data_IF_434416142340
#
_entry.id   IF_434416142340
#
_cell.length_a   1.000
_cell.length_b   1.000
_cell.length_c   1.000
_cell.angle_alpha   90.00
_cell.angle_beta   90.00
_cell.angle_gamma   90.00
#
_symmetry.space_group_name_H-M   'P 1'
#
loop_
_entity.id
_entity.type
_entity.pdbx_description
1 polymer ?
#
# COMPACT_ATOMS: atom_id res chain seq x y z
N UNK A 1 -40.10 38.91 -8.08
CA UNK A 1 -38.92 38.29 -7.91
C UNK A 1 -37.36 37.90 -6.87
N UNK A 2 -37.19 38.68 -6.28
CA UNK A 2 -36.17 39.44 -5.25
C UNK A 2 -36.43 37.99 -3.97
N UNK A 3 -37.81 37.85 -3.26
CA UNK A 3 -38.04 37.26 -2.46
C UNK A 3 -38.23 35.33 -2.55
N UNK A 4 -38.69 35.17 -3.75
CA UNK A 4 -38.27 33.64 -4.45
C UNK A 4 -37.76 33.06 -4.29
N UNK A 5 -36.45 33.96 -4.63
CA UNK A 5 -35.09 33.26 -4.52
C UNK A 5 -34.78 33.06 -3.18
N UNK A 6 -34.72 34.62 -2.18
CA UNK A 6 -34.40 34.27 -0.60
C UNK A 6 -34.92 32.66 0.59
N UNK A 7 -36.45 32.84 -0.41
CA UNK A 7 -36.97 31.38 0.17
C UNK A 7 -36.45 29.98 -0.41
N UNK A 8 -36.24 30.17 -1.26
CA UNK A 8 -35.78 28.88 -1.60
C UNK A 8 -34.08 28.34 -1.28
N UNK A 9 -33.26 29.61 -0.94
CA UNK A 9 -31.93 29.28 -0.14
C UNK A 9 -32.33 29.10 1.10
N UNK A 10 -33.28 29.60 1.95
CA UNK A 10 -33.48 29.48 3.63
C UNK A 10 -34.20 28.02 3.20
N UNK A 11 -34.81 27.08 2.29
CA UNK A 11 -35.04 25.82 2.27
C UNK A 11 -34.01 24.59 1.93
N UNK A 12 -33.36 25.45 1.21
CA UNK A 12 -32.04 24.21 0.89
C UNK A 12 -31.28 23.99 2.33
N UNK A 13 -30.94 25.58 2.66
CA UNK A 13 -29.88 25.45 3.94
C UNK A 13 -31.05 24.31 5.49
N UNK A 14 -31.86 24.59 5.36
CA UNK A 14 -32.80 23.77 6.37
C UNK A 14 -32.92 22.30 6.02
N UNK A 15 -32.89 21.77 5.02
CA UNK A 15 -32.96 20.56 4.11
C UNK A 15 -31.67 19.74 4.87
N UNK A 16 -30.70 20.35 4.36
CA UNK A 16 -29.10 19.92 4.61
C UNK A 16 -28.90 20.09 6.18
N UNK A 17 -29.29 21.02 6.64
CA UNK A 17 -28.86 20.73 8.63
C UNK A 17 -29.24 19.52 9.38
N UNK A 18 -30.84 19.27 8.86
CA UNK A 18 -31.46 17.92 9.08
C UNK A 18 -30.89 16.33 8.44
N UNK A 19 -30.05 16.59 7.48
CA UNK A 19 -29.35 15.70 6.86
C UNK A 19 -28.11 15.25 8.07
N UNK A 20 -27.11 15.95 8.26
CA UNK A 20 -26.28 15.53 9.32
C UNK A 20 -26.56 15.13 10.43
N UNK A 21 -27.81 15.60 11.12
CA UNK A 21 -28.35 15.23 12.59
C UNK A 21 -28.39 13.57 12.38
N UNK A 22 -28.76 13.31 11.40
CA UNK A 22 -29.64 11.90 11.19
C UNK A 22 -28.49 10.36 10.88
N UNK A 23 -27.32 10.92 10.53
CA UNK A 23 -26.20 10.36 10.03
C UNK A 23 -24.97 9.73 11.95
N UNK A 24 -25.21 10.61 12.77
CA UNK A 24 -24.59 10.20 14.06
C UNK A 24 -24.68 9.26 14.52
N UNK A 25 -23.66 8.05 14.73
CA UNK A 25 -23.66 6.96 14.68
C UNK A 25 -24.11 7.05 16.55
N UNK A 26 -24.53 7.04 17.19
CA UNK A 26 -25.12 6.31 19.12
C UNK A 26 -24.11 5.66 19.25
N UNK A 27 -23.05 6.19 19.59
CA UNK A 27 -21.89 4.79 20.69
C UNK A 27 -22.91 4.86 21.82
N UNK A 28 -23.14 4.09 22.02
CA UNK A 28 -23.41 3.26 23.37
C UNK A 28 -22.24 2.32 23.71
N UNK A 29 -21.35 2.49 24.40
CA UNK A 29 -20.36 1.55 25.23
C UNK A 29 -20.87 1.47 26.79
N UNK A 30 -21.61 -0.06 26.75
CA UNK A 30 -22.25 -0.39 27.96
C UNK A 30 -21.10 -0.55 28.78
N UNK A 31 -20.78 0.03 30.22
CA UNK A 31 -20.18 0.01 31.34
C UNK A 31 -21.03 -1.83 32.14
N UNK A 32 -19.73 -2.27 31.36
CA UNK A 32 -19.76 -3.75 32.64
C UNK A 32 -18.57 -3.81 33.67
N UNK A 33 -19.15 -3.21 34.62
CA UNK A 33 -18.26 -3.56 35.98
C UNK A 33 -17.97 -4.85 35.69
N UNK A 34 -16.44 -5.29 36.21
CA UNK A 34 -16.38 -6.60 36.80
C UNK A 34 -14.96 -6.47 37.26
N UNK A 35 -14.68 -6.54 38.83
CA UNK A 35 -14.00 -6.51 39.74
C UNK A 35 -12.76 -7.81 39.24
N UNK A 36 -11.27 -6.96 39.55
CA UNK A 36 -10.36 -8.01 39.63
C UNK A 36 -9.77 -7.65 40.98
N UNK A 37 -9.75 -9.10 41.91
CA UNK A 37 -9.12 -9.50 42.64
C UNK A 37 -8.03 -10.20 42.11
N UNK A 38 -6.97 -10.45 42.52
CA UNK A 38 -5.87 -11.39 42.33
C UNK A 38 -6.19 -12.76 42.24
N UNK A 39 -6.14 -13.45 41.24
CA UNK A 39 -5.33 -14.92 41.72
C UNK A 39 -4.48 -14.90 40.46
N UNK A 40 -3.69 -16.19 40.25
CA UNK A 40 -2.36 -16.53 39.63
C UNK A 40 -2.81 -17.98 38.62
N UNK A 41 -2.34 -17.52 37.61
CA UNK A 41 -2.07 -19.00 36.78
C UNK A 41 -2.84 -19.84 36.60
N UNK A 42 -2.94 -20.65 34.77
CA UNK A 42 -2.22 -20.67 34.08
C UNK A 42 -2.71 -20.89 32.64
N UNK A 43 -2.02 -20.39 31.05
CA UNK A 43 -2.53 -20.52 30.10
C UNK A 43 -3.49 -21.44 29.66
N UNK A 44 -4.48 -20.57 28.78
CA UNK A 44 -5.52 -21.75 28.23
C UNK A 44 -6.03 -20.98 26.81
N UNK A 45 -5.82 -21.79 26.03
CA UNK A 45 -5.69 -20.98 24.34
C UNK A 45 -6.97 -21.03 23.99
N UNK A 46 -8.08 -19.82 23.92
CA UNK A 46 -8.73 -19.81 23.00
C UNK A 46 -8.65 -19.13 21.82
N UNK A 47 -9.23 -20.06 20.50
CA UNK A 47 -9.35 -19.93 19.25
C UNK A 47 -9.59 -18.62 18.53
N UNK A 48 -8.97 -17.98 17.90
CA UNK A 48 -9.73 -17.13 17.11
C UNK A 48 -9.24 -18.00 16.12
N UNK A 49 -10.57 -17.46 14.94
CA UNK A 49 -10.69 -17.76 14.09
C UNK A 49 -10.11 -16.85 12.69
N UNK A 50 -8.47 -17.30 12.11
CA UNK A 50 -7.81 -16.69 11.24
C UNK A 50 -8.25 -17.26 10.18
N UNK A 51 -8.89 -16.33 9.32
CA UNK A 51 -8.89 -17.07 7.79
C UNK A 51 -7.06 -17.86 7.25
N UNK A 52 -7.52 -19.34 7.10
CA UNK A 52 -6.53 -20.24 6.77
C UNK A 52 -6.09 -19.55 5.32
N UNK A 53 -5.01 -19.30 5.14
CA UNK A 53 -4.29 -19.25 3.91
C UNK A 53 -3.67 -20.83 3.60
N UNK A 54 -4.35 -21.42 2.92
CA UNK A 54 -3.95 -22.61 2.48
C UNK A 54 -2.57 -23.01 1.84
N UNK A 55 -1.77 -23.76 2.47
CA UNK A 55 -0.41 -22.92 2.20
C UNK A 55 0.06 -24.52 1.00
N UNK A 56 -0.58 -24.96 0.21
CA UNK A 56 -0.26 -26.38 -0.39
C UNK A 56 -0.09 -26.17 -1.54
N UNK A 57 0.93 -24.77 -2.21
CA UNK A 57 1.39 -25.17 -3.32
C UNK A 57 2.59 -24.62 -3.79
N UNK A 58 3.58 -24.51 -2.71
CA UNK A 58 4.82 -24.67 -2.93
C UNK A 58 5.77 -25.96 -2.66
N UNK A 59 6.61 -26.55 -3.60
CA UNK A 59 7.35 -27.71 -3.47
C UNK A 59 9.09 -26.98 -3.42
N UNK A 60 8.79 -26.74 -1.76
CA UNK A 60 10.38 -27.25 -1.05
C UNK A 60 11.24 -28.21 -1.37
N UNK A 61 12.18 -28.03 -2.46
CA UNK A 61 13.13 -29.58 -2.39
C UNK A 61 14.24 -29.19 -2.42
N UNK A 62 14.83 -28.79 -1.23
CA UNK A 62 16.26 -28.75 -0.69
C UNK A 62 16.81 -30.48 -1.31
N UNK A 63 17.31 -30.07 -2.74
CA UNK A 63 18.26 -31.63 -2.64
C UNK A 63 19.38 -31.31 -2.66
N UNK A 64 19.75 -31.99 -1.32
CA UNK A 64 20.95 -32.00 -0.82
C UNK A 64 22.02 -33.22 -1.57
N UNK A 65 23.10 -32.38 -2.29
CA UNK A 65 24.30 -33.44 -2.79
C UNK A 65 24.72 -34.81 -2.23
N UNK A 66 23.96 -35.59 -3.27
CA UNK A 66 24.76 -36.93 -2.92
C UNK A 66 24.81 -37.38 -4.70
N UNK A 67 26.11 -37.48 -4.66
CA UNK A 67 26.80 -38.34 -5.90
C UNK A 67 25.90 -39.66 -6.02
N UNK A 68 25.38 -39.92 -7.35
CA UNK A 68 25.04 -41.04 -7.93
C UNK A 68 25.36 -40.91 -9.06
N UNK A 69 25.88 -42.12 -9.90
CA UNK A 69 26.70 -42.41 -10.99
C UNK A 69 25.81 -41.81 -12.37
N UNK A 70 26.78 -41.08 -13.41
CA UNK A 70 26.05 -40.51 -14.52
C UNK A 70 26.12 -41.94 -15.93
N UNK A 71 24.86 -41.87 -16.26
CA UNK A 71 25.22 -43.04 -17.79
C UNK A 71 24.79 -42.31 -18.74
N UNK A 72 25.47 -42.94 -20.06
CA UNK A 72 25.60 -42.02 -20.97
C UNK A 72 24.28 -41.28 -21.90
N UNK A 73 24.22 -40.60 -21.78
CA UNK A 73 22.61 -39.66 -22.29
C UNK A 73 23.18 -39.41 -23.83
N UNK A 74 23.24 -40.87 -24.92
CA UNK A 74 22.98 -40.68 -26.29
C UNK A 74 22.18 -39.98 -26.99
N UNK A 75 21.93 -38.61 -26.85
CA UNK A 75 21.02 -37.75 -28.50
C UNK A 75 19.70 -37.38 -27.43
N UNK A 76 20.09 -36.25 -26.89
CA UNK A 76 18.95 -35.15 -26.37
C UNK A 76 19.15 -33.78 -27.21
N UNK A 77 18.45 -33.33 -28.19
CA UNK A 77 18.48 -32.52 -29.02
C UNK A 77 18.34 -30.89 -28.18
N UNK A 78 19.40 -30.29 -28.21
CA UNK A 78 19.37 -29.13 -27.02
C UNK A 78 18.03 -28.01 -27.19
N UNK A 79 17.29 -28.42 -26.33
CA UNK A 79 16.20 -26.90 -26.41
C UNK A 79 16.96 -25.80 -26.02
N UNK A 80 16.09 -25.03 -27.22
CA UNK A 80 16.64 -23.55 -26.94
C UNK A 80 15.99 -22.84 -25.69
N UNK A 81 17.00 -22.49 -24.66
CA UNK A 81 17.50 -21.98 -23.74
C UNK A 81 16.26 -20.68 -23.64
N UNK A 82 15.32 -20.96 -22.91
CA UNK A 82 14.11 -19.67 -22.57
C UNK A 82 15.23 -18.33 -21.97
N UNK A 83 15.27 -17.31 -22.69
CA UNK A 83 16.07 -15.99 -22.48
C UNK A 83 15.39 -15.75 -21.15
N UNK A 84 16.32 -15.73 -20.45
CA UNK A 84 15.91 -14.76 -18.93
C UNK A 84 16.58 -13.06 -18.67
N UNK A 85 15.95 -11.96 -18.70
CA UNK A 85 16.64 -11.15 -18.55
C UNK A 85 17.75 -10.87 -17.50
N UNK A 86 18.72 -10.10 -17.28
CA UNK A 86 19.40 -9.88 -16.64
C UNK A 86 18.66 -9.30 -15.36
N UNK A 87 18.52 -9.92 -13.83
CA UNK A 87 17.90 -9.32 -12.70
C UNK A 87 19.16 -8.89 -12.11
N UNK A 88 19.07 -7.03 -12.14
CA UNK A 88 19.60 -6.20 -11.68
C UNK A 88 19.22 -6.28 -10.11
N UNK A 89 20.02 -6.41 -8.97
CA UNK A 89 20.32 -6.77 -7.78
C UNK A 89 19.93 -5.34 -7.38
N UNK A 90 18.68 -5.24 -6.02
CA UNK A 90 18.44 -4.09 -6.10
C UNK A 90 19.51 -3.74 -4.48
N UNK A 91 19.55 -2.60 -3.67
CA UNK A 91 20.33 -2.56 -2.26
C UNK A 91 19.37 -3.71 -1.37
N UNK A 92 20.19 -3.89 -0.85
CA UNK A 92 19.39 -4.58 0.32
C UNK A 92 18.81 -3.64 1.47
N UNK A 93 17.54 -3.49 1.93
CA UNK A 93 17.12 -2.57 3.10
C UNK A 93 17.93 -2.73 4.15
N UNK A 94 18.68 -1.79 4.66
CA UNK A 94 19.39 -1.53 5.88
C UNK A 94 18.07 -2.16 7.18
N UNK A 95 18.85 -3.49 7.94
CA UNK A 95 17.87 -3.45 8.95
C UNK A 95 18.69 -2.80 10.19
N UNK A 96 17.51 -3.11 11.10
CA UNK A 96 17.83 -2.18 12.47
C UNK A 96 18.86 -3.44 13.22
N UNK A 97 19.68 -2.83 13.68
CA UNK A 97 21.31 -3.42 14.85
C UNK A 97 21.65 -2.80 15.99
N UNK A 98 20.19 -1.94 16.65
CA UNK A 98 20.80 -1.95 18.64
C UNK A 98 19.45 -2.70 18.89
N UNK A 99 19.40 -2.38 20.23
CA UNK A 99 18.43 -3.03 21.35
C UNK A 99 17.17 -2.98 20.70
N UNK A 100 16.93 -4.23 20.88
CA UNK A 100 14.70 -4.30 20.61
C UNK A 100 14.30 -3.33 22.06
N UNK A 101 14.92 -4.07 23.15
CA UNK A 101 14.29 -3.17 24.25
C UNK A 101 13.98 -2.03 24.46
N UNK A 102 15.39 -1.24 23.48
CA UNK A 102 15.46 0.18 23.73
C UNK A 102 14.10 0.46 22.29
N UNK A 103 12.71 0.53 23.11
CA UNK A 103 11.85 1.18 22.26
C UNK A 103 11.72 1.98 21.70
N UNK A 104 12.64 3.39 22.35
CA UNK A 104 12.91 5.08 21.27
C UNK A 104 13.59 4.30 20.49
N UNK A 105 14.99 4.27 20.75
CA UNK A 105 15.64 3.61 19.29
C UNK A 105 15.37 2.96 18.17
N UNK A 106 14.32 1.92 18.36
CA UNK A 106 13.98 1.71 17.92
C UNK A 106 12.78 2.16 16.67
N UNK A 107 11.88 2.92 17.92
CA UNK A 107 10.51 4.29 17.26
C UNK A 107 11.20 4.96 16.10
N UNK A 108 12.48 5.41 16.40
CA UNK A 108 12.85 6.18 15.76
C UNK A 108 13.74 5.92 14.48
N UNK A 109 14.21 4.75 14.29
CA UNK A 109 14.89 3.76 13.18
C UNK A 109 13.26 3.86 12.43
N UNK A 110 12.37 3.01 12.60
CA UNK A 110 11.05 3.01 11.97
C UNK A 110 10.63 4.18 10.95
N UNK A 111 10.41 5.27 12.27
CA UNK A 111 9.92 6.71 11.48
C UNK A 111 11.53 7.13 10.41
N UNK A 112 12.65 6.69 10.27
CA UNK A 112 13.58 7.60 9.66
C UNK A 112 13.12 6.32 8.67
N UNK A 113 12.69 5.01 8.72
CA UNK A 113 12.82 4.16 7.80
C UNK A 113 11.39 4.26 6.77
N UNK A 114 10.98 4.91 7.54
CA UNK A 114 9.11 5.41 6.61
C UNK A 114 9.27 6.88 5.63
N UNK A 115 10.27 7.75 6.22
CA UNK A 115 10.68 8.82 6.29
C UNK A 115 11.48 8.67 4.42
N UNK A 116 12.33 7.76 4.90
CA UNK A 116 12.85 7.34 3.46
C UNK A 116 12.38 7.24 2.39
N UNK A 117 11.52 5.96 2.75
CA UNK A 117 10.87 5.75 1.51
C UNK A 117 9.61 6.08 0.79
N UNK A 118 9.04 7.34 1.75
CA UNK A 118 8.38 8.43 1.25
C UNK A 118 9.04 9.47 -0.07
N UNK A 119 10.28 10.13 0.61
CA UNK A 119 11.79 10.24 -0.36
C UNK A 119 11.49 9.48 -1.45
N UNK A 120 12.21 8.44 -1.51
CA UNK A 120 12.30 7.53 -2.68
C UNK A 120 11.12 7.57 -3.50
N UNK A 121 10.11 7.30 -2.78
CA UNK A 121 8.91 7.37 -3.79
C UNK A 121 8.51 8.58 -4.21
N UNK A 122 8.51 9.93 -3.82
CA UNK A 122 8.02 11.12 -4.35
C UNK A 122 9.09 11.35 -5.37
N UNK A 123 10.19 10.69 -5.51
CA UNK A 123 11.10 10.99 -6.10
C UNK A 123 11.11 10.17 -7.46
N UNK A 124 10.86 8.85 -7.12
CA UNK A 124 10.68 8.27 -8.42
C UNK A 124 9.35 8.47 -9.42
N UNK A 125 7.96 8.80 -8.38
CA UNK A 125 6.97 9.00 -9.19
C UNK A 125 7.22 10.75 -9.80
N UNK A 126 8.09 11.76 -9.45
CA UNK A 126 7.88 12.78 -10.40
C UNK A 126 8.52 12.48 -11.79
N UNK A 127 9.20 11.99 -11.81
CA UNK A 127 10.18 11.54 -13.19
C UNK A 127 9.33 10.50 -13.86
N UNK A 128 8.54 9.50 -13.43
CA UNK A 128 7.79 9.07 -13.79
C UNK A 128 6.30 9.65 -14.24
N UNK A 129 5.68 10.92 -13.62
CA UNK A 129 4.53 11.75 -13.91
C UNK A 129 5.08 12.42 -15.21
N UNK A 130 6.58 12.95 -15.62
CA UNK A 130 7.02 13.94 -16.26
C UNK A 130 7.13 13.12 -17.88
N UNK A 131 7.43 11.52 -17.48
CA UNK A 131 7.09 10.83 -18.82
C UNK A 131 5.81 10.47 -19.33
N UNK A 132 5.09 10.29 -18.01
CA UNK A 132 3.99 9.97 -18.73
C UNK A 132 3.14 11.25 -19.42
N UNK A 133 3.47 12.33 -18.71
CA UNK A 133 2.72 13.97 -19.81
C UNK A 133 3.36 13.89 -20.86
N UNK A 134 4.72 13.67 -21.12
CA UNK A 134 5.08 13.61 -22.57
C UNK A 134 4.58 12.00 -23.70
N UNK A 135 4.41 11.50 -23.20
CA UNK A 135 3.80 10.16 -23.84
C UNK A 135 2.37 10.78 -24.03
N UNK A 136 1.67 11.43 -22.72
CA UNK A 136 0.06 11.66 -23.17
C UNK A 136 0.01 12.75 -24.26
N UNK A 137 1.06 13.56 -24.19
CA UNK A 137 0.97 14.59 -25.27
C UNK A 137 1.11 14.25 -26.80
N UNK A 138 2.38 13.04 -26.69
CA UNK A 138 2.61 12.45 -27.98
C UNK A 138 1.31 11.56 -28.77
N UNK A 139 0.63 10.60 -27.61
CA UNK A 139 -0.84 10.28 -28.01
C UNK A 139 -1.91 11.08 -28.55
N UNK A 140 -2.08 12.19 -28.04
CA UNK A 140 -2.41 13.59 -28.67
C UNK A 140 -2.43 13.86 -29.95
N UNK A 141 -1.42 13.57 -30.42
CA UNK A 141 -1.02 14.16 -32.16
C UNK A 141 -0.89 12.85 -33.00
N UNK A 142 -0.72 11.82 -31.81
CA UNK A 142 -1.46 10.64 -33.16
C UNK A 142 -2.42 10.16 -32.88
N UNK A 143 -3.69 11.08 -32.74
CA UNK A 143 -4.62 10.62 -32.74
C UNK A 143 -5.29 9.55 -31.60
N UNK A 144 -4.84 9.42 -30.72
CA UNK A 144 -5.31 8.58 -29.73
C UNK A 144 -6.87 9.13 -29.16
N UNK A 145 -7.96 8.29 -28.85
CA UNK A 145 -8.81 8.62 -28.70
C UNK A 145 -9.14 9.88 -26.95
N UNK A 146 -10.39 10.63 -27.25
CA UNK A 146 -10.31 11.69 -26.43
C UNK A 146 -10.42 10.99 -25.00
N UNK A 147 -11.33 10.04 -24.86
CA UNK A 147 -11.55 9.04 -23.90
C UNK A 147 -10.29 8.34 -23.04
N UNK A 148 -9.46 8.03 -23.98
CA UNK A 148 -8.48 7.49 -23.78
C UNK A 148 -7.28 8.12 -23.14
N UNK A 149 -7.23 9.41 -23.51
CA UNK A 149 -6.44 10.56 -22.94
C UNK A 149 -6.87 10.73 -21.46
N UNK A 150 -8.70 11.01 -21.49
CA UNK A 150 -9.20 11.83 -20.68
C UNK A 150 -8.58 10.45 -19.11
N UNK A 151 -8.74 9.20 -19.91
CA UNK A 151 -8.43 8.18 -18.81
C UNK A 151 -6.59 8.58 -18.07
N UNK A 152 -6.04 9.03 -18.94
CA UNK A 152 -4.64 8.55 -18.77
C UNK A 152 -4.11 9.91 -17.95
N UNK A 153 -4.81 11.01 -18.10
CA UNK A 153 -4.66 12.38 -17.40
C UNK A 153 -5.29 11.89 -16.14
N UNK A 154 -6.45 11.79 -15.99
CA UNK A 154 -7.02 10.91 -14.06
C UNK A 154 -5.95 10.43 -13.68
N UNK A 155 -4.78 9.65 -14.12
CA UNK A 155 -4.29 8.64 -13.54
C UNK A 155 -2.70 9.02 -13.32
N UNK A 156 -2.70 10.15 -13.85
CA UNK A 156 -1.52 10.51 -13.89
C UNK A 156 -1.56 11.87 -12.57
N UNK A 157 -2.70 12.30 -12.51
CA UNK A 157 -3.33 13.15 -11.62
C UNK A 157 -3.65 12.30 -10.26
N UNK A 158 -3.88 11.13 -10.14
CA UNK A 158 -3.78 10.86 -8.89
C UNK A 158 -2.54 10.19 -8.51
N UNK A 159 -1.45 10.32 -8.98
CA UNK A 159 0.15 10.28 -9.12
C UNK A 159 0.56 11.77 -8.39
N UNK A 160 0.30 12.36 -8.86
CA UNK A 160 0.68 14.03 -8.67
C UNK A 160 0.33 13.76 -7.35
N UNK A 161 -1.34 14.00 -6.95
CA UNK A 161 -2.28 14.17 -5.55
C UNK A 161 -1.07 13.31 -4.88
N UNK A 162 -1.14 11.93 -5.11
CA UNK A 162 -0.19 10.93 -3.71
C UNK A 162 1.38 11.77 -3.28
N UNK A 163 2.15 12.11 -4.97
CA UNK A 163 3.25 12.76 -4.53
C UNK A 163 3.17 14.30 -3.61
N UNK A 164 2.00 14.77 -4.26
CA UNK A 164 1.69 16.30 -2.79
C UNK A 164 1.69 15.83 -1.82
N UNK A 165 0.89 14.96 -1.49
CA UNK A 165 0.46 14.13 0.26
C UNK A 165 1.45 13.67 0.71
N UNK A 166 2.49 12.85 -0.08
CA UNK A 166 3.98 12.67 0.77
C UNK A 166 4.60 13.85 0.97
N UNK A 167 4.91 14.54 0.04
CA UNK A 167 5.63 15.92 -0.03
C UNK A 167 5.00 16.49 1.27
N UNK A 168 3.76 16.54 1.40
CA UNK A 168 3.33 17.49 3.04
C UNK A 168 3.45 17.02 3.99
N UNK A 169 3.16 15.77 4.34
CA UNK A 169 3.58 14.42 5.31
C UNK A 169 5.18 14.96 6.02
N UNK A 170 6.19 14.92 4.99
CA UNK A 170 7.41 14.93 5.04
C UNK A 170 7.77 16.07 5.65
N UNK A 171 6.96 17.12 5.31
CA UNK A 171 7.49 18.45 5.89
C UNK A 171 6.30 18.88 6.75
N UNK A 172 5.73 18.32 7.63
CA UNK A 172 5.03 17.84 8.56
C UNK A 172 5.84 17.79 9.75
N UNK A 173 6.83 16.66 9.22
CA UNK A 173 7.66 15.86 10.05
C UNK A 173 8.92 16.46 10.50
N UNK A 174 9.60 17.81 9.52
CA UNK A 174 10.83 18.32 10.19
C UNK A 174 10.48 19.30 10.98
#
# INVERSE_FOLDING_TARGET
>A
MKYLKLTLVTLLLCAFGYLLVAIMPKSTIPLTTHNSAVEKEPMQNTHVNVPIIDERKYPVQSQRTTNIDKPPLKNMTPQPSAYIPPITQSPTPMHYTGDLHDHEAYKQYHTNQERELKIAFTDASKQKIMRLEALIARGIKEGISQDEIAFAKEKVSGLKAMNKQLQDELNMQN
#
